data_IF_518515465141
#
_entry.id   IF_518515465141
#
_cell.length_a   1.000
_cell.length_b   1.000
_cell.length_c   1.000
_cell.angle_alpha   90.00
_cell.angle_beta   90.00
_cell.angle_gamma   90.00
#
_symmetry.space_group_name_H-M   'P 1'
#
loop_
_entity.id
_entity.type
_entity.pdbx_description
1 polymer ?
#
# COMPACT_ATOMS: atom_id res chain seq x y z
N UNK A 1 2.22 14.14 -7.19
CA UNK A 1 0.89 14.71 -6.49
C UNK A 1 -0.17 15.17 -7.36
N UNK A 2 -1.32 15.69 -6.65
CA UNK A 2 -2.38 15.94 -6.85
C UNK A 2 -2.68 17.87 -6.16
N UNK A 3 -3.75 18.17 -7.12
CA UNK A 3 -4.27 19.41 -6.58
C UNK A 3 -5.98 19.44 -6.19
N UNK A 4 -6.39 17.84 -5.82
CA UNK A 4 -7.60 17.51 -5.37
C UNK A 4 -8.24 17.63 -3.96
N UNK A 5 -8.84 17.32 -3.70
CA UNK A 5 -9.87 17.37 -2.28
C UNK A 5 -9.14 17.43 -1.08
N UNK A 6 -8.33 16.41 -1.27
CA UNK A 6 -7.19 16.11 -0.36
C UNK A 6 -7.97 15.17 0.73
N UNK A 7 -7.31 14.32 1.68
CA UNK A 7 -7.68 13.03 2.52
C UNK A 7 -7.88 13.20 3.89
N UNK A 8 -9.03 13.68 4.74
CA UNK A 8 -9.22 13.88 5.83
C UNK A 8 -8.29 12.90 6.66
N UNK A 9 -8.03 13.66 8.17
CA UNK A 9 -6.43 13.17 8.68
C UNK A 9 -7.31 11.64 9.45
N UNK A 10 -8.43 11.82 9.62
CA UNK A 10 -9.07 10.50 10.54
C UNK A 10 -9.01 9.57 9.75
N UNK A 11 -8.81 9.43 8.17
CA UNK A 11 -9.32 8.18 7.41
C UNK A 11 -7.13 8.00 6.88
N UNK A 12 -6.76 8.88 6.88
CA UNK A 12 -5.59 8.75 5.96
C UNK A 12 -4.46 7.29 6.52
N UNK A 13 -4.80 7.25 8.09
CA UNK A 13 -3.88 5.68 8.28
C UNK A 13 -4.97 4.40 7.48
N UNK A 14 -5.91 4.50 7.19
CA UNK A 14 -6.77 3.56 6.40
C UNK A 14 -6.62 3.28 5.24
N UNK A 15 -6.36 4.17 4.09
CA UNK A 15 -6.04 4.09 3.11
C UNK A 15 -5.10 2.84 2.10
N UNK A 16 -4.61 2.36 3.25
CA UNK A 16 -3.67 1.41 2.77
C UNK A 16 -3.79 0.33 3.34
N UNK A 17 -5.38 0.13 3.81
CA UNK A 17 -5.89 -1.15 4.26
C UNK A 17 -6.86 -2.10 3.18
N UNK A 18 -6.56 -3.26 3.19
CA UNK A 18 -7.62 -3.71 1.94
C UNK A 18 -9.06 -3.59 1.90
N UNK A 19 -9.53 -3.34 1.02
CA UNK A 19 -10.82 -3.04 0.48
C UNK A 19 -11.60 -1.73 1.06
N UNK A 20 -10.28 -0.74 1.83
CA UNK A 20 -10.71 0.51 2.36
C UNK A 20 -10.77 1.52 1.35
N UNK A 21 -12.15 1.71 0.96
CA UNK A 21 -12.71 2.97 0.24
C UNK A 21 -13.71 3.53 0.40
N UNK A 22 -13.77 5.34 -0.31
CA UNK A 22 -14.80 6.30 0.69
C UNK A 22 -15.34 6.14 -1.02
N UNK A 23 -15.69 5.47 -1.66
CA UNK A 23 -16.40 5.54 -3.33
C UNK A 23 -17.47 4.86 -2.90
N UNK A 24 -18.75 4.82 -3.32
CA UNK A 24 -20.16 3.80 -2.98
C UNK A 24 -19.71 2.55 -3.22
N UNK A 25 -20.58 1.63 -2.90
CA UNK A 25 -20.56 0.44 -2.96
C UNK A 25 -20.65 0.15 -4.94
N UNK A 26 -20.00 -0.95 -5.62
CA UNK A 26 -19.93 -1.37 -6.59
C UNK A 26 -18.77 -0.30 -7.64
N UNK A 27 -18.37 0.69 -7.17
CA UNK A 27 -17.47 1.59 -7.52
C UNK A 27 -15.76 1.66 -7.78
N UNK A 28 -15.47 0.28 -6.94
CA UNK A 28 -14.19 -0.13 -7.00
C UNK A 28 -14.15 -0.76 -5.78
N UNK A 29 -12.91 -2.00 -5.70
CA UNK A 29 -13.04 -3.09 -4.79
C UNK A 29 -11.89 -2.11 -3.77
N UNK A 30 -11.57 -1.16 -3.33
CA UNK A 30 -10.65 -0.60 -2.35
C UNK A 30 -9.15 -1.32 -2.10
N UNK A 31 -9.22 -1.92 -3.83
CA UNK A 31 -7.85 -2.57 -3.11
C UNK A 31 -6.34 -2.19 -3.64
N UNK A 32 -6.59 -1.34 -4.15
CA UNK A 32 -5.56 -0.35 -5.11
C UNK A 32 -4.28 -0.55 -4.24
N UNK A 33 -4.43 0.62 -2.91
CA UNK A 33 -3.56 1.19 -2.63
C UNK A 33 -3.06 -0.14 -1.69
N UNK A 34 -3.73 -1.03 -1.21
CA UNK A 34 -2.88 -2.09 -0.47
C UNK A 34 -2.52 -2.50 -1.28
N UNK A 35 -2.59 -2.87 -2.75
CA UNK A 35 -1.80 -3.57 -3.52
C UNK A 35 -0.58 -2.71 -3.52
N UNK A 36 -0.51 -1.41 -3.77
CA UNK A 36 0.77 -0.79 -4.44
C UNK A 36 1.66 -0.61 -3.22
N UNK A 37 1.04 -0.64 -1.65
CA UNK A 37 1.79 -0.54 -0.78
C UNK A 37 2.53 -2.10 -0.60
N UNK A 38 1.90 -3.30 -0.76
CA UNK A 38 2.49 -4.63 -0.58
C UNK A 38 3.76 -4.84 -2.12
N UNK A 39 3.54 -4.31 -3.38
CA UNK A 39 4.48 -4.10 -4.02
C UNK A 39 5.60 -3.27 -3.91
N UNK A 40 5.25 -2.17 -3.58
CA UNK A 40 6.66 -0.88 -2.91
C UNK A 40 7.32 -1.79 -1.93
N UNK A 41 6.88 -2.06 -0.42
CA UNK A 41 7.34 -2.28 1.18
C UNK A 41 7.81 -3.95 0.69
N UNK A 42 6.89 -4.39 0.59
CA UNK A 42 7.15 -6.33 0.38
C UNK A 42 8.23 -6.47 -0.82
N UNK A 43 7.40 -6.04 -2.10
CA UNK A 43 8.25 -6.57 -2.99
C UNK A 43 9.29 -6.05 -3.28
N UNK A 44 9.66 -4.67 -2.98
CA UNK A 44 10.87 -4.04 -3.32
C UNK A 44 11.22 -3.46 -2.54
N UNK A 45 11.48 -3.88 -0.96
CA UNK A 45 12.17 -3.09 0.15
C UNK A 45 11.86 -1.70 0.03
N UNK A 46 11.15 -1.12 -0.50
CA UNK A 46 10.83 0.11 -0.46
C UNK A 46 9.76 0.91 0.46
N UNK A 47 9.28 2.06 0.40
CA UNK A 47 8.33 2.64 1.46
C UNK A 47 7.74 3.44 0.61
N UNK A 48 6.33 4.11 1.10
CA UNK A 48 5.17 4.65 0.71
C UNK A 48 4.61 5.94 1.68
N UNK A 49 5.10 6.72 1.27
CA UNK A 49 4.45 7.51 2.60
C UNK A 49 3.25 8.80 1.78
N UNK A 50 2.21 8.91 2.97
CA UNK A 50 1.18 9.78 1.93
C UNK A 50 1.03 11.30 2.81
N UNK A 51 1.39 12.44 2.11
CA UNK A 51 1.33 13.62 2.78
C UNK A 51 -0.36 14.20 1.85
N UNK A 52 -1.19 14.55 2.95
CA UNK A 52 -2.53 15.15 2.21
C UNK A 52 -2.86 16.08 3.30
N UNK A 53 -3.71 17.15 2.81
CA UNK A 53 -4.51 18.56 2.96
C UNK A 53 -5.68 18.49 2.48
N UNK A 54 -6.47 18.37 3.27
CA UNK A 54 -8.08 19.24 2.88
C UNK A 54 -7.80 20.41 1.74
N UNK A 55 -8.58 20.30 0.74
CA UNK A 55 -8.68 21.26 -0.58
C UNK A 55 -7.09 21.73 -0.69
N UNK A 56 -6.40 21.21 -0.40
CA UNK A 56 -4.27 21.43 -1.46
C UNK A 56 -4.43 20.09 -1.85
N UNK A 57 -4.86 19.13 -1.90
CA UNK A 57 -4.48 17.85 -2.55
C UNK A 57 -3.70 17.11 -1.67
N UNK A 58 -3.45 15.55 -2.47
CA UNK A 58 -2.15 14.83 -1.96
C UNK A 58 -1.00 14.35 -2.73
N UNK A 59 -0.06 13.89 -2.04
CA UNK A 59 1.28 13.61 -2.59
C UNK A 59 1.67 12.07 -1.59
N UNK A 60 1.82 10.88 -2.76
CA UNK A 60 2.02 10.05 -2.88
C UNK A 60 3.59 9.97 -2.93
N UNK A 61 4.68 9.86 -1.79
CA UNK A 61 6.02 9.79 -1.77
C UNK A 61 6.35 8.14 -1.64
N UNK A 62 7.39 7.41 -3.03
CA UNK A 62 7.68 6.33 -3.51
C UNK A 62 9.43 6.36 -2.69
N UNK A 63 9.99 5.81 -2.05
CA UNK A 63 11.47 5.29 -2.12
C UNK A 63 11.94 4.44 -2.51
N UNK A 64 12.58 3.67 -3.19
CA UNK A 64 12.81 2.38 -3.26
C UNK A 64 14.52 2.85 -3.03
N UNK A 65 15.13 1.46 -2.87
CA UNK A 65 16.95 1.01 -2.63
C UNK A 65 17.20 0.94 -4.55
N UNK A 66 18.33 1.91 -4.49
CA UNK A 66 18.80 1.17 -5.89
C UNK A 66 19.30 -0.12 -6.06
N UNK A 67 19.50 -0.53 -4.88
CA UNK A 67 20.03 -2.63 -4.85
C UNK A 67 19.12 -3.17 -3.79
N UNK A 68 18.34 -3.79 -4.39
CA UNK A 68 17.50 -5.04 -4.10
C UNK A 68 18.27 -6.02 -2.80
N UNK A 69 18.20 -5.42 -1.59
CA UNK A 69 18.69 -6.95 -0.76
C UNK A 69 17.67 -7.60 -0.95
N UNK A 70 17.78 -8.97 -1.17
CA UNK A 70 17.06 -9.96 -1.99
C UNK A 70 16.84 -10.31 -0.14
N UNK A 71 15.31 -10.08 0.23
CA UNK A 71 14.84 -10.55 1.55
C UNK A 71 14.89 -12.59 0.96
N UNK A 72 15.15 -13.40 1.62
CA UNK A 72 15.29 -14.79 1.55
C UNK A 72 14.29 -15.33 1.90
N UNK A 73 13.85 -16.15 0.95
CA UNK A 73 12.67 -16.76 0.62
C UNK A 73 12.60 -17.69 1.66
N UNK A 74 11.91 -17.54 2.84
CA UNK A 74 11.58 -18.97 3.45
C UNK A 74 10.86 -19.91 2.74
N UNK A 75 11.70 -21.06 2.69
CA UNK A 75 11.66 -22.31 2.65
C UNK A 75 9.93 -22.34 2.69
N UNK A 76 9.13 -23.20 1.76
CA UNK A 76 8.09 -23.35 2.12
C UNK A 76 7.91 -24.77 2.68
N UNK A 77 8.04 -25.06 4.12
CA UNK A 77 8.43 -26.09 4.84
C UNK A 77 6.96 -26.38 5.52
N UNK A 78 5.91 -26.79 4.69
CA UNK A 78 5.21 -28.05 4.98
C UNK A 78 4.56 -28.79 3.63
N UNK A 79 4.44 -30.13 3.73
CA UNK A 79 4.36 -30.97 4.44
C UNK A 79 4.42 -32.66 3.87
N UNK A 80 5.35 -33.30 4.02
CA UNK A 80 5.49 -34.91 4.26
C UNK A 80 5.34 -35.47 5.67
N UNK A 81 4.13 -35.51 6.26
CA UNK A 81 3.87 -36.29 7.38
C UNK A 81 3.40 -37.11 6.61
N UNK A 82 4.11 -38.38 6.69
CA UNK A 82 4.08 -40.02 6.11
C UNK A 82 3.25 -40.44 7.14
N UNK A 83 2.41 -40.89 6.87
CA UNK A 83 1.31 -42.18 7.60
C UNK A 83 1.04 -42.79 6.61
#
# INVERSE_FOLDING_TARGET
SDNGPGIPVEIQQKIFDPFFTTKPVGKGTGLGMSIAYKIVVDGHGGTIRCRSEVAKGTEFKIDLPIEQISKEKKPNLMRVAVA
#
